data_IF_475487653532
#
_entry.id   IF_475487653532
#
_cell.length_a   1.000
_cell.length_b   1.000
_cell.length_c   1.000
_cell.angle_alpha   90.00
_cell.angle_beta   90.00
_cell.angle_gamma   90.00
#
_symmetry.space_group_name_H-M   'P 1'
#
loop_
_entity.id
_entity.type
_entity.pdbx_description
1 polymer ?
#
# COMPACT_ATOMS: atom_id res chain seq x y z
N UNK A 1 10.55 4.88 15.03
CA UNK A 1 10.64 3.20 14.86
C UNK A 1 10.36 3.36 13.23
N UNK A 2 11.50 2.15 12.68
CA UNK A 2 11.94 2.16 10.80
C UNK A 2 11.04 1.10 10.61
N UNK A 3 10.13 1.57 9.74
CA UNK A 3 9.15 -0.02 8.92
C UNK A 3 9.82 -0.02 7.78
N UNK A 4 10.21 -1.33 7.44
CA UNK A 4 10.91 -2.10 6.31
C UNK A 4 9.97 -1.87 5.14
N UNK A 5 9.12 -2.65 5.31
CA UNK A 5 8.36 -3.15 4.43
C UNK A 5 6.42 -3.02 5.35
N UNK A 6 5.42 -3.18 4.46
CA UNK A 6 3.82 -3.00 4.17
C UNK A 6 3.24 -3.97 3.25
N UNK A 7 2.81 -5.04 3.29
CA UNK A 7 2.51 -5.93 3.10
C UNK A 7 0.99 -6.60 3.04
N UNK A 8 0.34 -6.68 2.46
CA UNK A 8 -0.88 -7.52 2.40
C UNK A 8 -2.33 -6.99 2.07
N UNK A 9 -3.47 -7.17 2.43
CA UNK A 9 -4.22 -6.31 1.51
C UNK A 9 -5.07 -5.61 2.52
N UNK A 10 -5.56 -4.38 1.87
CA UNK A 10 -5.21 -2.91 2.35
C UNK A 10 -6.98 -2.85 2.68
N UNK A 11 -8.03 -4.06 2.24
CA UNK A 11 -9.47 -3.73 2.12
C UNK A 11 -9.96 -2.34 1.22
N UNK A 12 -8.94 -1.83 0.84
CA UNK A 12 -9.19 -0.39 -0.17
C UNK A 12 -10.57 -0.47 -1.30
N UNK A 13 -10.49 -1.22 -1.92
CA UNK A 13 -11.27 -1.48 -3.13
C UNK A 13 -12.83 -0.81 -3.15
N UNK A 14 -13.67 -1.01 -2.13
CA UNK A 14 -15.07 -0.18 -1.44
C UNK A 14 -14.86 0.46 -0.87
N UNK A 15 -13.72 1.17 0.01
CA UNK A 15 -13.50 2.00 0.91
C UNK A 15 -14.22 3.54 0.59
N UNK A 16 -14.76 4.06 1.71
CA UNK A 16 -14.92 5.31 1.89
C UNK A 16 -13.73 6.00 1.29
N UNK A 17 -14.02 7.09 0.94
CA UNK A 17 -12.69 8.76 0.37
C UNK A 17 -12.33 9.41 1.73
N UNK A 18 -13.06 9.18 2.78
CA UNK A 18 -12.38 9.38 4.24
C UNK A 18 -11.36 7.95 4.81
N UNK A 19 -11.50 6.92 4.68
CA UNK A 19 -10.62 5.68 5.25
C UNK A 19 -9.91 5.51 3.86
N UNK A 20 -10.04 5.83 2.86
CA UNK A 20 -8.85 6.27 1.88
C UNK A 20 -7.65 7.03 2.08
N UNK A 21 -8.52 8.56 2.39
CA UNK A 21 -7.52 9.73 2.80
C UNK A 21 -6.88 9.22 4.12
N UNK A 22 -7.39 8.73 5.03
CA UNK A 22 -6.79 8.08 6.40
C UNK A 22 -5.83 7.30 6.08
N UNK A 23 -6.31 6.05 5.41
CA UNK A 23 -4.88 5.35 4.97
C UNK A 23 -3.36 5.99 4.69
N UNK A 24 -3.84 6.70 3.55
CA UNK A 24 -2.95 7.21 2.64
C UNK A 24 -2.03 8.16 3.65
N UNK A 25 -2.29 8.92 4.68
CA UNK A 25 -1.85 10.20 5.80
C UNK A 25 -1.06 9.04 6.92
N UNK A 26 -1.67 7.82 6.76
CA UNK A 26 -0.51 6.67 8.04
C UNK A 26 0.45 6.73 7.12
N UNK A 27 -0.02 5.73 6.00
CA UNK A 27 1.63 5.38 4.96
C UNK A 27 2.25 6.29 5.37
N UNK A 28 2.18 7.69 4.74
CA UNK A 28 2.76 9.20 4.78
C UNK A 28 3.47 9.15 6.06
N UNK A 29 3.02 9.07 7.33
CA UNK A 29 3.56 9.11 8.28
C UNK A 29 4.43 7.88 9.28
N UNK A 30 4.11 6.89 8.28
CA UNK A 30 4.92 5.72 8.47
C UNK A 30 6.28 5.50 8.47
N UNK A 31 6.10 6.35 6.74
CA UNK A 31 7.10 6.62 6.09
C UNK A 31 7.87 4.76 5.60
N UNK A 32 6.88 3.94 5.43
CA UNK A 32 7.69 2.74 5.32
C UNK A 32 8.79 2.79 3.91
N UNK A 33 9.71 1.98 3.55
CA UNK A 33 10.40 1.84 3.07
C UNK A 33 9.88 1.14 1.25
N UNK A 34 8.82 0.15 1.87
CA UNK A 34 7.79 -0.50 0.64
C UNK A 34 6.62 -0.71 1.62
N UNK A 35 5.91 -0.47 -0.02
CA UNK A 35 4.15 -0.71 0.40
C UNK A 35 3.87 -1.89 -0.41
N UNK A 36 3.53 -2.99 -0.55
CA UNK A 36 3.00 -4.55 -1.29
C UNK A 36 1.57 -4.62 -0.90
N UNK A 37 0.66 -3.85 -1.40
CA UNK A 37 -0.81 -4.32 -1.78
C UNK A 37 -1.29 -5.34 -2.73
N UNK A 38 -2.12 -5.71 -1.67
CA UNK A 38 -2.35 -7.39 -2.59
C UNK A 38 -4.32 -7.51 -2.57
N UNK A 39 -4.83 -8.12 -3.40
CA UNK A 39 -5.87 -8.82 -3.24
C UNK A 39 -7.14 -7.70 -2.90
N UNK A 40 -7.51 -7.77 -1.94
CA UNK A 40 -8.68 -6.82 -1.54
C UNK A 40 -8.54 -5.28 -1.83
N UNK A 41 -7.04 -4.92 -1.75
CA UNK A 41 -6.92 -3.39 -2.08
C UNK A 41 -7.49 -3.05 -3.42
N UNK A 42 -7.59 -3.90 -4.27
CA UNK A 42 -8.27 -3.29 -5.65
C UNK A 42 -7.18 -2.45 -6.38
N UNK A 43 -7.70 -2.45 -7.61
CA UNK A 43 -6.88 -1.79 -8.71
C UNK A 43 -6.81 0.13 -8.64
N UNK A 44 -8.01 0.34 -8.48
CA UNK A 44 -8.19 1.71 -7.89
C UNK A 44 -7.17 2.51 -7.05
N UNK A 45 -7.29 1.68 -5.96
CA UNK A 45 -6.76 1.92 -4.42
C UNK A 45 -5.05 1.63 -4.80
N UNK A 46 -4.57 0.81 -5.56
CA UNK A 46 -3.27 0.47 -6.02
C UNK A 46 -2.70 1.76 -6.67
N UNK A 47 -3.59 1.96 -7.80
CA UNK A 47 -3.25 3.43 -8.50
C UNK A 47 -2.75 5.01 -7.83
N UNK A 48 -3.83 4.90 -6.80
CA UNK A 48 -3.53 6.07 -6.01
C UNK A 48 -2.78 5.61 -5.22
N UNK A 49 -2.30 4.64 -4.54
CA UNK A 49 -1.04 4.82 -3.92
C UNK A 49 0.58 4.63 -4.67
N UNK A 50 0.80 3.85 -5.92
CA UNK A 50 1.64 4.58 -6.50
C UNK A 50 1.71 5.80 -7.41
N UNK A 51 0.60 6.56 -7.49
CA UNK A 51 0.59 7.94 -7.53
C UNK A 51 1.11 8.72 -6.59
N UNK A 52 0.99 8.42 -5.30
CA UNK A 52 1.51 8.80 -3.85
C UNK A 52 3.05 8.55 -3.77
N UNK A 53 3.02 7.48 -3.41
CA UNK A 53 4.41 6.79 -3.14
C UNK A 53 5.52 6.37 -4.15
N UNK A 54 5.28 6.57 -5.37
CA UNK A 54 5.91 6.18 -6.34
C UNK A 54 6.60 4.47 -5.95
N UNK A 55 8.01 4.90 -6.55
CA UNK A 55 8.39 3.58 -6.76
C UNK A 55 8.38 2.48 -5.37
N UNK A 56 7.89 3.14 -4.39
CA UNK A 56 8.03 2.60 -3.16
C UNK A 56 6.96 1.45 -3.18
N UNK A 57 6.32 1.11 -3.92
CA UNK A 57 4.78 0.52 -3.96
C UNK A 57 5.30 -0.48 -5.17
N UNK A 58 5.06 -1.60 -4.23
CA UNK A 58 5.15 -3.01 -5.27
C UNK A 58 4.13 -3.47 -5.14
N UNK A 59 2.85 -3.76 -6.08
CA UNK A 59 2.08 -4.59 -5.67
C UNK A 59 2.46 -6.38 -6.07
N UNK A 60 1.87 -6.87 -4.50
CA UNK A 60 2.39 -8.21 -4.40
C UNK A 60 1.42 -9.01 -5.22
N UNK A 61 1.92 -10.18 -5.86
CA UNK A 61 1.33 -11.10 -6.85
C UNK A 61 1.54 -12.67 -5.73
N UNK A 62 0.99 -13.82 -6.06
CA UNK A 62 0.95 -14.78 -6.01
C UNK A 62 2.53 -15.51 -6.65
N UNK A 63 3.23 -15.88 -5.46
CA UNK A 63 4.60 -16.70 -5.63
C UNK A 63 5.83 -15.22 -5.93
N UNK A 64 5.47 -14.48 -5.44
CA UNK A 64 6.59 -12.89 -5.27
C UNK A 64 7.14 -13.49 -3.84
N UNK A 65 8.23 -13.26 -4.35
CA UNK A 65 9.10 -13.35 -2.81
C UNK A 65 10.20 -12.05 -2.60
N UNK A 66 10.46 -11.26 -1.50
CA UNK A 66 10.86 -10.39 -0.71
C UNK A 66 11.95 -10.78 -0.13
N UNK A 67 12.94 -9.63 -0.11
CA UNK A 67 14.19 -10.11 0.95
C UNK A 67 14.64 -8.95 1.40
N UNK A 68 15.01 -8.70 2.84
CA UNK A 68 15.22 -7.74 3.46
C UNK A 68 16.26 -7.62 4.78
#
# INVERSE_FOLDING_TARGET
MRIRAIIGGFHLLNASRERLAQTMAALWFLEPEMVAPCHCTGEPAVALLRDAFGERVSPGAAGMIYQF
#
